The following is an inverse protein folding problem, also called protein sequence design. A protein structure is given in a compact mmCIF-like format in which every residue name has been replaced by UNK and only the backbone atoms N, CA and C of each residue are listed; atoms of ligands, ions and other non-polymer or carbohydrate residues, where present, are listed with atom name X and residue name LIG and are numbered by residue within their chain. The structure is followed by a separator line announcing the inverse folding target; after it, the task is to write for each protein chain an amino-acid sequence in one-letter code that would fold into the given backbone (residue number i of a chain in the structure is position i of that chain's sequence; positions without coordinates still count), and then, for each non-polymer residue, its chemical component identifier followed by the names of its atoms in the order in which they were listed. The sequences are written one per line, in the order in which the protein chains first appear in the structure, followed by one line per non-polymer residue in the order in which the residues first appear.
data_IF_569005748924
#
_entry.id   IF_569005748924
#
_cell.length_a   1.000
_cell.length_b   1.000
_cell.length_c   1.000
_cell.angle_alpha   90.00
_cell.angle_beta   90.00
_cell.angle_gamma   90.00
#
_symmetry.space_group_name_H-M   'P 1'
#
loop_
_entity.id
_entity.type
_entity.pdbx_description
1 polymer ?
#
# COMPACT_ATOMS: atom_id res chain seq x y z
N UNK A 1 -28.39 11.18 -6.76
CA UNK A 1 -26.80 10.42 -7.20
C UNK A 1 -26.11 8.67 -6.76
N UNK A 2 -26.54 7.61 -7.14
CA UNK A 2 -26.06 6.52 -6.60
C UNK A 2 -24.52 6.29 -6.87
N UNK A 3 -24.14 6.17 -5.59
CA UNK A 3 -22.37 5.71 -6.17
C UNK A 3 -21.89 5.10 -6.67
N UNK A 4 -21.50 4.91 -7.79
CA UNK A 4 -20.96 4.30 -8.96
C UNK A 4 -20.36 2.50 -8.28
N UNK A 5 -20.63 1.41 -8.74
CA UNK A 5 -20.71 0.59 -8.33
C UNK A 5 -19.08 -0.26 -8.77
N UNK A 6 -18.31 0.06 -7.25
CA UNK A 6 -17.06 -0.46 -7.51
C UNK A 6 -16.80 -2.06 -8.44
N UNK A 7 -16.05 -2.24 -9.69
CA UNK A 7 -15.49 -3.20 -9.77
C UNK A 7 -14.73 -4.30 -8.86
N UNK A 8 -14.75 -5.73 -9.16
CA UNK A 8 -13.82 -6.64 -8.00
C UNK A 8 -12.01 -5.98 -7.77
N UNK A 9 -12.17 -5.89 -8.77
CA UNK A 9 -10.62 -5.30 -8.87
C UNK A 9 -10.37 -3.84 -7.90
N UNK A 10 -11.06 -2.59 -8.24
CA UNK A 10 -11.29 -1.88 -7.50
C UNK A 10 -11.43 -1.95 -5.64
N UNK A 11 -12.63 -3.05 -5.49
CA UNK A 11 -12.59 -3.46 -4.04
C UNK A 11 -11.56 -4.05 -3.89
N UNK A 12 -11.09 -4.93 -4.12
CA UNK A 12 -9.77 -5.27 -4.06
C UNK A 12 -8.82 -4.21 -3.20
N UNK A 13 -8.50 -3.25 -4.42
CA UNK A 13 -7.30 -2.10 -3.89
C UNK A 13 -7.67 -0.92 -2.97
N UNK A 14 -8.89 -0.91 -2.79
CA UNK A 14 -9.63 -0.19 -1.49
C UNK A 14 -9.83 -1.04 0.43
N UNK A 15 -9.67 -2.30 -0.28
CA UNK A 15 -9.55 -3.18 0.61
C UNK A 15 -7.90 -3.74 1.47
N UNK A 16 -6.75 -3.69 0.30
CA UNK A 16 -5.71 -3.35 0.62
C UNK A 16 -5.11 -2.47 1.34
N UNK A 17 -5.53 -1.04 0.79
CA UNK A 17 -5.50 0.17 1.42
C UNK A 17 -5.78 0.36 2.71
N UNK A 18 -6.73 0.08 3.11
CA UNK A 18 -7.25 -0.17 4.51
C UNK A 18 -7.17 -1.33 5.05
N UNK A 19 -6.56 -2.34 4.82
CA UNK A 19 -5.84 -3.06 5.46
C UNK A 19 -4.31 -2.71 5.84
N UNK A 20 -3.99 -1.81 5.51
CA UNK A 20 -2.61 -1.48 5.78
C UNK A 20 -2.86 0.09 7.09
N UNK A 21 -3.61 0.90 6.60
CA UNK A 21 -3.67 1.70 8.02
C UNK A 21 -4.73 0.92 8.79
N UNK A 22 -5.64 -0.45 9.16
CA UNK A 22 -6.07 -0.75 10.06
C UNK A 22 -4.55 -1.63 10.50
N UNK A 23 -3.51 -1.97 10.09
CA UNK A 23 -2.49 -2.54 10.35
C UNK A 23 -1.50 -1.58 11.64
N UNK A 24 -1.51 -0.44 10.79
CA UNK A 24 -0.71 0.87 11.42
C UNK A 24 -1.06 1.02 12.53
N UNK A 25 -2.49 0.95 13.08
CA UNK A 25 -3.01 1.36 14.00
C UNK A 25 -2.69 0.40 15.47
N UNK A 26 -2.11 -1.10 15.26
CA UNK A 26 -1.61 -1.67 16.47
C UNK A 26 -0.22 -1.22 16.26
N UNK A 27 0.36 -0.44 15.73
CA UNK A 27 1.74 -0.07 16.02
C UNK A 27 2.55 1.43 16.84
N UNK A 28 2.92 2.05 17.22
CA UNK A 28 3.45 2.87 18.16
C UNK A 28 2.70 4.22 17.19
N UNK A 29 2.70 4.86 17.86
CA UNK A 29 1.82 6.72 16.81
C UNK A 29 2.73 7.22 16.10
N UNK A 30 4.23 7.05 16.35
CA UNK A 30 5.45 7.66 15.31
C UNK A 30 5.15 6.68 14.03
N UNK A 31 5.82 5.25 14.47
CA UNK A 31 5.61 4.05 13.25
C UNK A 31 4.26 4.71 12.67
N UNK A 32 3.15 4.60 13.12
CA UNK A 32 1.32 4.95 12.73
C UNK A 32 1.90 6.15 11.70
N UNK A 33 2.20 6.83 11.88
CA UNK A 33 2.16 8.11 11.11
C UNK A 33 3.51 8.30 9.71
N UNK A 34 4.61 7.71 10.04
CA UNK A 34 5.33 7.22 9.10
C UNK A 34 4.30 6.31 8.07
N UNK A 35 3.72 5.65 8.64
CA UNK A 35 3.41 4.38 7.82
C UNK A 35 1.66 4.33 6.86
N UNK A 36 1.40 5.41 7.60
CA UNK A 36 -0.02 6.40 7.03
C UNK A 36 0.61 6.80 5.68
N UNK A 37 1.95 7.72 5.81
CA UNK A 37 2.31 8.98 5.40
C UNK A 37 2.37 7.76 3.68
N UNK A 38 3.10 7.06 4.22
CA UNK A 38 4.22 6.12 3.41
C UNK A 38 2.68 5.48 1.71
N UNK A 39 2.28 5.01 2.76
CA UNK A 39 1.03 4.10 2.23
C UNK A 39 -0.08 4.65 1.58
N UNK A 40 -0.10 6.30 1.67
CA UNK A 40 -1.11 7.17 1.09
C UNK A 40 -0.45 7.23 -0.33
N UNK A 41 1.26 7.93 0.12
CA UNK A 41 1.98 8.38 -1.10
C UNK A 41 1.89 7.42 -1.97
N UNK A 42 2.25 5.98 -1.59
CA UNK A 42 2.61 5.18 -2.77
C UNK A 42 1.05 4.81 -3.58
N UNK A 43 -0.26 4.93 -2.97
CA UNK A 43 -1.34 4.28 -3.29
C UNK A 43 -1.97 5.82 -4.38
N UNK A 44 -1.78 6.87 -4.27
CA UNK A 44 -1.69 7.94 -4.88
C UNK A 44 -1.19 7.73 -6.38
N UNK A 45 0.13 7.62 -5.73
CA UNK A 45 1.56 7.58 -6.94
C UNK A 45 0.59 6.75 -7.99
N UNK A 46 0.45 5.32 -7.34
CA UNK A 46 0.44 4.39 -8.43
C UNK A 46 -1.42 5.16 -9.18
N UNK A 47 -2.32 5.39 -8.49
CA UNK A 47 -3.41 5.63 -8.73
C UNK A 47 -3.06 6.67 -9.93
N UNK A 48 -2.21 7.15 -10.20
CA UNK A 48 -1.62 8.24 -11.09
C UNK A 48 -0.99 8.30 -12.05
N UNK A 49 -0.02 6.80 -12.16
CA UNK A 49 1.27 6.49 -13.11
C UNK A 49 0.73 5.10 -13.53
N UNK A 50 -0.20 4.25 -13.00
CA UNK A 50 -0.56 3.10 -13.33
C UNK A 50 -1.96 3.36 -13.87
N UNK A 51 -1.71 2.70 -15.52
CA UNK A 51 -3.06 2.93 -16.26
C UNK A 51 -4.59 2.01 -15.89
N UNK A 52 -5.66 2.08 -15.66
CA UNK A 52 -6.78 1.53 -15.10
C UNK A 52 -6.73 0.00 -15.87
N UNK A 53 -6.33 0.02 -17.28
CA UNK A 53 -7.12 -1.21 -17.67
C UNK A 53 -5.63 -2.01 -17.70
N UNK A 54 -4.21 -1.74 -16.87
CA UNK A 54 -3.39 -2.77 -16.93
C UNK A 54 -3.65 -3.83 -16.39
N UNK A 55 -4.77 -4.70 -16.06
CA UNK A 55 -5.06 -5.24 -14.90
C UNK A 55 -3.94 -6.87 -14.23
N UNK A 56 -3.02 -7.01 -15.54
CA UNK A 56 -1.63 -7.47 -14.95
C UNK A 56 -1.03 -7.12 -14.11
N UNK A 57 -0.80 -5.55 -14.13
CA UNK A 57 0.17 -4.97 -13.04
C UNK A 57 -0.64 -4.68 -12.07
N UNK A 58 -1.99 -4.39 -12.24
CA UNK A 58 -2.39 -4.01 -10.82
C UNK A 58 -2.36 -5.14 -10.10
N UNK A 59 -2.80 -6.01 -10.54
CA UNK A 59 -2.80 -7.61 -9.95
C UNK A 59 -1.67 -8.22 -9.55
N UNK A 60 -0.20 -7.78 -10.12
CA UNK A 60 0.73 -8.00 -9.32
C UNK A 60 1.09 -6.83 -8.16
N UNK A 61 0.53 -6.22 -8.34
CA UNK A 61 0.86 -4.91 -6.81
C UNK A 61 -0.22 -5.05 -5.74
N UNK A 62 -1.28 -5.63 -6.33
CA UNK A 62 -2.13 -6.22 -4.98
C UNK A 62 -1.44 -7.08 -4.35
N UNK A 63 -0.53 -8.36 -5.47
CA UNK A 63 -0.05 -9.88 -4.28
C UNK A 63 0.79 -8.86 -4.12
N UNK A 64 2.28 -8.09 -4.64
CA UNK A 64 3.00 -7.99 -3.45
C UNK A 64 2.41 -6.74 -2.14
N UNK A 65 1.70 -6.30 -2.54
CA UNK A 65 1.40 -5.62 -1.14
C UNK A 65 0.24 -5.89 -0.40
N UNK A 66 -0.44 -7.26 -0.72
CA UNK A 66 -0.84 -8.31 0.62
C UNK A 66 0.05 -8.84 1.11
N UNK A 67 1.68 -9.22 0.53
CA UNK A 67 2.87 -9.85 1.27
C UNK A 67 3.25 -9.08 2.73
N UNK A 68 3.49 -7.17 1.82
CA UNK A 68 3.61 -6.38 2.95
C UNK A 68 2.55 -5.90 3.69
N UNK A 69 1.51 -6.15 3.88
CA UNK A 69 0.78 -6.24 4.71
C UNK A 69 0.28 -7.35 5.65
N UNK A 70 0.74 -8.23 5.36
CA UNK A 70 0.81 -9.08 6.25
C UNK A 70 1.91 -9.53 7.34
N UNK A 71 3.51 -9.24 6.30
CA UNK A 71 4.56 -8.63 7.26
C UNK A 71 4.51 -7.39 8.44
N UNK A 72 3.34 -6.37 7.75
CA UNK A 72 3.34 -5.01 8.61
C UNK A 72 2.64 -5.78 10.07
N UNK A 73 1.65 -6.84 9.46
CA UNK A 73 0.46 -7.12 10.77
C UNK A 73 1.49 -7.98 11.79
N UNK A 74 2.60 -8.83 11.40
CA UNK A 74 3.68 -9.26 12.19
C UNK A 74 4.11 -8.13 13.16
N UNK A 75 3.75 -9.00 14.86
CA UNK A 75 4.40 -7.96 16.06
C UNK A 75 5.59 -7.31 15.83
N UNK A 76 6.62 -8.88 15.85
CA UNK A 76 7.91 -8.52 15.95
C UNK A 76 8.75 -7.23 14.42
N UNK A 77 7.86 -6.98 13.16
CA UNK A 77 8.20 -6.06 12.42
C UNK A 77 8.18 -4.98 12.75
N UNK A 78 9.02 -4.18 13.18
CA UNK A 78 9.47 -2.97 13.72
C UNK A 78 9.72 -1.61 12.73
N UNK A 79 8.84 -1.39 11.48
CA UNK A 79 8.68 -0.27 11.24
C UNK A 79 9.70 -0.50 9.59
N UNK A 80 9.01 0.40 8.68
CA UNK A 80 9.82 0.22 7.13
C UNK A 80 10.54 -0.61 6.30
N UNK A 81 11.28 -1.48 7.27
CA UNK A 81 11.81 -2.63 6.15
C UNK A 81 11.29 -3.67 5.30
N UNK A 82 9.99 -4.07 5.83
CA UNK A 82 9.11 -4.47 5.27
C UNK A 82 8.68 -3.67 3.69
N UNK A 83 8.55 -2.21 3.99
CA UNK A 83 8.11 -2.01 2.80
C UNK A 83 8.74 -1.50 1.49
N UNK A 84 10.55 -2.06 1.59
CA UNK A 84 11.46 -2.23 0.79
C UNK A 84 11.33 -0.66 0.32
N UNK A 85 11.14 0.55 1.10
CA UNK A 85 11.31 1.82 0.66
C UNK A 85 12.58 2.54 0.89
N UNK A 86 13.71 1.79 1.16
CA UNK A 86 14.98 1.33 0.89
C UNK A 86 15.41 0.57 0.19
N UNK A 87 14.79 1.19 -0.71
CA UNK A 87 15.67 1.25 -2.12
C UNK A 87 16.60 2.33 -2.52
N UNK A 88 17.61 2.89 -1.81
CA UNK A 88 18.49 3.82 -2.24
C UNK A 88 18.15 4.60 -3.21
N UNK A 89 17.69 5.84 -3.34
CA UNK A 89 17.91 6.59 -3.76
C UNK A 89 19.38 7.26 -4.43
N UNK A 90 19.44 6.60 -5.29
CA UNK A 90 20.08 6.48 -6.39
C UNK A 90 19.63 6.86 -7.27
N UNK A 91 19.26 7.63 -7.85
CA UNK A 91 19.53 8.60 -9.20
C UNK A 91 20.55 9.57 -9.01
N UNK A 92 21.53 9.44 -9.46
CA UNK A 92 22.21 10.76 -10.09
C UNK A 92 23.39 9.75 -10.65
N UNK A 93 24.14 10.97 -11.94
CA UNK A 93 23.08 11.55 -12.49
C UNK A 93 22.24 11.72 -13.53
#
# INVERSE_FOLDING_TARGET
MGSPRLSGMQKQVLSLYRGFLRAARSKSTEDRRRIESIVVAEFRRNAKEVDRKNFLYIEYLLRRGKKQLDQLRNPDTTGLSSFGLDSSRNREP
#
